data_IF_486124415795
#
_entry.id   IF_486124415795
#
_cell.length_a   1.000
_cell.length_b   1.000
_cell.length_c   1.000
_cell.angle_alpha   90.00
_cell.angle_beta   90.00
_cell.angle_gamma   90.00
#
_symmetry.space_group_name_H-M   'P 1'
#
loop_
_entity.id
_entity.type
_entity.pdbx_description
1 polymer ?
#
# COMPACT_ATOMS: atom_id res chain seq x y z
N UNK A 1 11.35 1.96 8.32
CA UNK A 1 10.37 1.90 6.90
C UNK A 1 9.21 1.58 7.63
N UNK A 2 7.86 1.97 7.33
CA UNK A 2 7.02 1.85 7.59
C UNK A 2 5.86 0.56 6.69
N UNK A 3 5.39 -0.42 6.94
CA UNK A 3 4.20 -0.77 6.22
C UNK A 3 2.87 -0.83 6.91
N UNK A 4 2.09 -0.33 5.85
CA UNK A 4 0.53 -0.02 5.99
C UNK A 4 -0.24 -1.20 5.23
N UNK A 5 -1.29 -1.91 5.84
CA UNK A 5 -2.01 -3.12 5.38
C UNK A 5 -3.38 -2.22 5.17
N UNK A 6 -4.10 -2.21 3.57
CA UNK A 6 -4.90 -1.52 3.78
C UNK A 6 -6.49 -2.88 3.19
N UNK A 7 -7.38 -2.98 3.74
CA UNK A 7 -8.38 -3.78 3.49
C UNK A 7 -9.76 -3.02 2.64
N UNK A 8 -9.98 -3.48 1.55
CA UNK A 8 -10.63 -2.97 0.75
C UNK A 8 -12.07 -3.85 0.48
N UNK A 9 -13.36 -3.97 0.40
CA UNK A 9 -13.89 -4.66 -0.71
C UNK A 9 -13.42 -4.59 -2.48
N UNK A 10 -13.73 -5.54 -2.61
CA UNK A 10 -13.00 -5.22 -4.16
C UNK A 10 -14.07 -4.79 -4.96
N UNK A 11 -14.90 -4.69 -4.53
CA UNK A 11 -16.09 -3.60 -5.39
C UNK A 11 -15.86 -2.47 -5.67
N UNK A 12 -15.09 -1.76 -4.47
CA UNK A 12 -14.72 -0.72 -3.99
C UNK A 12 -13.59 -0.07 -4.99
N UNK A 13 -12.28 -0.68 -5.11
CA UNK A 13 -11.15 -1.19 -6.57
C UNK A 13 -11.58 -0.90 -7.72
N UNK A 14 -11.50 0.29 -8.13
CA UNK A 14 -11.78 0.24 -9.75
C UNK A 14 -10.73 -0.51 -11.16
N UNK A 15 -9.29 -0.90 -10.27
CA UNK A 15 -7.96 -1.43 -10.74
C UNK A 15 -8.69 -2.94 -10.75
N UNK A 16 -8.05 -3.80 -11.72
CA UNK A 16 -8.47 -5.21 -11.85
C UNK A 16 -7.51 -6.08 -11.24
N UNK A 17 -6.84 -5.34 -10.74
CA UNK A 17 -5.12 -6.15 -9.50
C UNK A 17 -5.12 -7.44 -10.21
N UNK A 18 -4.94 -7.17 -11.57
CA UNK A 18 -4.16 -8.48 -12.31
C UNK A 18 -2.45 -8.43 -12.55
N UNK A 19 -2.08 -8.57 -11.14
CA UNK A 19 -0.71 -8.64 -10.59
C UNK A 19 -0.61 -8.47 -9.44
N UNK A 20 0.66 -8.09 -9.35
CA UNK A 20 1.00 -8.34 -7.69
C UNK A 20 1.26 -7.31 -6.92
N UNK A 21 1.46 -6.34 -7.52
CA UNK A 21 1.42 -4.88 -6.56
C UNK A 21 2.60 -3.66 -8.07
N UNK A 22 3.06 -2.92 -6.98
CA UNK A 22 3.49 -1.72 -8.21
C UNK A 22 4.85 -1.47 -7.24
N UNK A 23 5.97 -0.80 -7.74
CA UNK A 23 6.67 0.38 -7.09
C UNK A 23 6.52 1.50 -7.84
N UNK A 24 7.32 2.39 -6.81
CA UNK A 24 6.74 3.76 -7.10
C UNK A 24 7.97 4.21 -7.29
N UNK A 25 8.68 5.26 -8.40
CA UNK A 25 10.06 5.52 -8.79
C UNK A 25 10.03 7.20 -8.40
N UNK A 26 11.32 7.17 -7.64
CA UNK A 26 11.77 8.40 -6.92
C UNK A 26 11.21 9.13 -7.50
N UNK A 27 11.59 9.64 -8.87
CA UNK A 27 10.88 10.91 -9.31
C UNK A 27 9.23 11.44 -9.05
N UNK A 28 8.43 9.94 -9.16
CA UNK A 28 7.40 10.56 -8.39
C UNK A 28 7.57 11.73 -7.48
N UNK A 29 8.33 11.30 -6.31
CA UNK A 29 8.08 12.72 -5.20
C UNK A 29 6.67 11.78 -4.27
N UNK A 30 6.95 10.57 -4.33
CA UNK A 30 5.60 10.13 -3.18
C UNK A 30 6.41 9.34 -1.92
N UNK A 31 5.40 9.34 -0.90
CA UNK A 31 5.87 9.15 0.32
C UNK A 31 6.35 7.42 0.34
N UNK A 32 5.02 6.82 -0.70
CA UNK A 32 4.93 5.30 -0.95
C UNK A 32 6.54 5.11 -2.08
N UNK A 33 7.10 3.64 -1.48
CA UNK A 33 7.89 3.41 -2.05
C UNK A 33 7.33 2.50 -2.64
N UNK A 34 6.30 1.38 -3.24
CA UNK A 34 5.91 0.42 -3.20
C UNK A 34 4.84 -0.40 -2.64
N UNK A 35 3.48 -0.66 -3.52
CA UNK A 35 2.83 -1.49 -3.10
C UNK A 35 2.49 -2.77 -3.13
N UNK A 36 2.18 -3.95 -2.63
CA UNK A 36 1.91 -5.35 -2.80
C UNK A 36 0.40 -6.07 -2.66
N UNK A 37 0.05 -5.90 -3.67
CA UNK A 37 -1.50 -7.16 -3.77
C UNK A 37 -1.52 -7.84 -2.74
N UNK A 38 -1.54 -8.33 -1.79
CA UNK A 38 -1.50 -9.40 -0.56
C UNK A 38 -2.56 -10.35 -0.85
N UNK A 39 -3.12 -10.13 -0.81
CA UNK A 39 -4.81 -11.26 -0.87
C UNK A 39 -4.46 -11.82 -2.36
N UNK A 40 -3.89 -11.45 -3.42
CA UNK A 40 -3.99 -11.34 -5.18
C UNK A 40 -2.91 -12.67 -5.02
N UNK A 41 -1.48 -12.08 -4.22
CA UNK A 41 -0.36 -12.93 -4.54
C UNK A 41 -0.17 -14.41 -3.57
N UNK A 42 -0.50 -13.77 -2.46
CA UNK A 42 -1.51 -15.59 -1.52
C UNK A 42 -2.42 -15.29 -1.38
N UNK A 43 -3.40 -16.22 -1.59
CA UNK A 43 -4.56 -16.84 -1.79
C UNK A 43 -4.76 -17.05 0.12
N UNK A 44 -6.09 -17.02 0.20
CA UNK A 44 -6.85 -16.76 1.73
C UNK A 44 -6.17 -15.64 2.84
N UNK A 45 -5.17 -14.75 1.93
CA UNK A 45 -4.63 -13.45 2.84
C UNK A 45 -5.81 -12.40 3.36
N UNK A 46 -7.01 -12.30 2.45
CA UNK A 46 -8.35 -11.67 2.72
C UNK A 46 -9.40 -12.26 2.67
N UNK A 47 -10.64 -12.30 3.43
CA UNK A 47 -12.09 -12.63 3.15
C UNK A 47 -12.95 -12.58 1.37
N UNK A 48 -13.41 -13.52 1.50
CA UNK A 48 -13.98 -13.61 0.18
C UNK A 48 -14.64 -11.71 0.44
N UNK A 49 -14.96 -11.68 -1.52
CA UNK A 49 -15.30 -10.30 -1.74
C UNK A 49 -14.56 -8.76 -1.52
N UNK A 50 -12.99 -9.22 -0.72
CA UNK A 50 -12.15 -8.32 -0.18
C UNK A 50 -10.61 -7.82 -0.64
N UNK A 51 -10.31 -7.52 -0.42
CA UNK A 51 -8.65 -7.32 -0.58
C UNK A 51 -7.96 -7.01 0.17
N UNK A 52 -6.69 -7.50 0.15
CA UNK A 52 -5.73 -6.54 1.32
C UNK A 52 -4.23 -6.40 0.13
N UNK A 53 -4.21 -4.81 -0.02
CA UNK A 53 -2.98 -4.43 -0.39
C UNK A 53 -2.27 -3.60 1.08
N UNK A 54 -0.82 -4.63 0.88
CA UNK A 54 0.02 -3.72 1.54
C UNK A 54 1.08 -2.88 0.86
N UNK A 55 1.15 -1.35 1.98
CA UNK A 55 2.10 -0.38 1.05
C UNK A 55 3.51 -0.30 2.24
N UNK A 56 4.48 0.33 1.49
CA UNK A 56 5.69 0.26 1.77
C UNK A 56 6.05 1.46 1.91
N UNK A 57 6.13 2.67 3.36
CA UNK A 57 6.59 3.69 3.06
C UNK A 57 7.56 4.27 3.96
N UNK A 58 8.21 5.67 3.48
CA UNK A 58 9.62 5.99 3.84
C UNK A 58 10.68 5.25 3.75
N UNK A 59 11.83 4.65 4.30
CA UNK A 59 12.77 3.87 3.67
C UNK A 59 14.34 4.50 3.72
N UNK A 60 15.49 4.10 3.77
CA UNK A 60 16.60 4.64 3.73
C UNK A 60 16.40 6.10 3.52
N UNK A 61 15.43 6.23 1.70
CA UNK A 61 15.55 7.44 1.08
C UNK A 61 14.58 8.73 1.75
N UNK A 62 13.93 8.57 2.82
CA UNK A 62 12.97 9.24 3.50
C UNK A 62 12.57 8.74 4.96
N UNK A 63 13.39 8.60 6.02
CA UNK A 63 13.70 8.30 7.34
C UNK A 63 12.70 9.16 8.53
N UNK A 64 12.48 10.37 7.92
CA UNK A 64 11.22 11.15 8.56
C UNK A 64 9.95 11.05 8.69
N UNK A 65 9.76 10.35 7.17
CA UNK A 65 8.18 9.77 7.13
C UNK A 65 7.52 8.68 8.45
N UNK A 66 8.82 8.84 9.65
CA UNK A 66 8.55 7.63 10.74
C UNK A 66 7.88 8.55 11.63
N UNK A 67 8.18 10.09 11.88
CA UNK A 67 8.29 10.65 12.33
C UNK A 67 6.64 11.16 12.67
N UNK A 68 5.82 11.15 11.71
CA UNK A 68 4.91 11.33 11.46
C UNK A 68 3.39 10.41 12.27
N UNK A 69 2.63 10.92 12.44
CA UNK A 69 1.58 9.93 13.42
C UNK A 69 0.82 8.95 12.06
N UNK A 70 0.75 7.61 12.54
CA UNK A 70 -0.25 6.55 11.97
C UNK A 70 -1.09 6.92 11.15
N UNK A 71 -1.98 7.75 11.47
CA UNK A 71 -3.19 8.60 10.57
C UNK A 71 -2.65 9.15 9.39
N UNK A 72 -1.67 10.39 9.43
CA UNK A 72 -0.67 10.72 8.91
C UNK A 72 -0.09 10.09 7.99
N UNK A 73 0.16 8.84 8.26
CA UNK A 73 1.29 7.98 7.44
C UNK A 73 -0.08 7.66 6.20
N UNK A 74 -1.53 6.58 7.00
CA UNK A 74 -2.39 6.18 6.44
C UNK A 74 -2.90 7.22 5.38
N UNK A 75 -3.18 8.41 5.94
CA UNK A 75 -3.84 8.93 4.53
C UNK A 75 -3.12 9.77 3.29
N UNK A 76 -1.74 9.69 3.42
CA UNK A 76 -0.87 9.80 2.60
C UNK A 76 -0.68 8.64 1.37
N UNK A 77 -0.63 7.24 2.21
CA UNK A 77 -0.62 6.64 1.40
C UNK A 77 -2.22 6.34 0.40
N UNK A 78 -3.52 7.02 0.51
CA UNK A 78 -4.41 6.60 0.31
C UNK A 78 -4.54 7.85 -0.61
N UNK A 79 -3.32 8.65 -0.98
CA UNK A 79 -3.65 10.04 -1.98
C UNK A 79 -2.91 9.66 -3.42
#
# INVERSE_FOLDING_TARGET
>A
SATVSLGYRRADVAHPLDGFGFVVPRAEHRDLLACTFSSVKYPGRAPERHVLIRCFVGGALNAAALERSDDEIVERVRR
#
